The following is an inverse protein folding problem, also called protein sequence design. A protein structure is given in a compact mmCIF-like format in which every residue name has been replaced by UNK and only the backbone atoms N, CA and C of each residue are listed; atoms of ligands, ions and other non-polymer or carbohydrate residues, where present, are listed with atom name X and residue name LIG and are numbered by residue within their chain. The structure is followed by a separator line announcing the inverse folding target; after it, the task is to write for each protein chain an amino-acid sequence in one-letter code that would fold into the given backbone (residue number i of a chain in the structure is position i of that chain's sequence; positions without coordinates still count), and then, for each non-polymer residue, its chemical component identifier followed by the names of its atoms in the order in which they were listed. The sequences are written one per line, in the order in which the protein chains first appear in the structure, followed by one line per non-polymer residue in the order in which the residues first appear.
data_IF_494727617071
#
_entry.id   IF_494727617071
#
_cell.length_a   1.000
_cell.length_b   1.000
_cell.length_c   1.000
_cell.angle_alpha   90.00
_cell.angle_beta   90.00
_cell.angle_gamma   90.00
#
_symmetry.space_group_name_H-M   'P 1'
#
loop_
_entity.id
_entity.type
_entity.pdbx_description
1 polymer ?
#
# COMPACT_ATOMS: atom_id res chain seq x y z
N UNK A 1 -11.82 1.16 -21.17
CA UNK A 1 -11.25 1.36 -19.78
C UNK A 1 -12.59 2.34 -19.22
N UNK A 2 -12.65 2.13 -17.76
CA UNK A 2 -13.80 3.01 -17.14
C UNK A 2 -13.00 3.56 -16.16
N UNK A 3 -13.18 4.36 -15.58
CA UNK A 3 -12.52 5.05 -14.18
C UNK A 3 -13.77 4.77 -12.90
N UNK A 4 -14.03 3.62 -11.82
CA UNK A 4 -15.00 3.96 -10.60
C UNK A 4 -14.00 4.13 -9.53
N UNK A 5 -14.90 4.73 -8.89
CA UNK A 5 -14.49 5.04 -7.42
C UNK A 5 -12.62 5.27 -7.34
N UNK A 6 -12.13 6.26 -8.91
CA UNK A 6 -10.81 6.45 -8.73
C UNK A 6 -10.25 5.40 -9.07
N UNK A 7 -10.32 4.71 -9.48
CA UNK A 7 -9.40 3.06 -10.06
C UNK A 7 -9.72 2.97 -11.78
N UNK A 8 -9.13 2.35 -12.56
CA UNK A 8 -9.09 2.35 -13.94
C UNK A 8 -9.48 0.98 -13.98
N UNK A 9 -10.41 0.59 -14.10
CA UNK A 9 -11.29 -0.95 -14.35
C UNK A 9 -10.73 -1.15 -16.33
N UNK A 10 -10.33 -2.68 -16.01
CA UNK A 10 -9.93 -2.73 -17.37
C UNK A 10 -10.55 -4.28 -17.40
N UNK A 11 -11.03 -4.48 -19.13
CA UNK A 11 -11.86 -5.81 -18.40
C UNK A 11 -11.53 -7.22 -18.37
N UNK A 12 -10.46 -7.20 -18.02
CA UNK A 12 -9.79 -8.09 -17.22
C UNK A 12 -9.64 -8.47 -15.59
N UNK A 13 -10.04 -7.05 -15.14
CA UNK A 13 -9.95 -6.76 -13.93
C UNK A 13 -8.85 -6.88 -12.98
N UNK A 14 -7.77 -6.70 -13.79
CA UNK A 14 -5.87 -6.83 -13.62
C UNK A 14 -5.86 -5.47 -12.98
N UNK A 15 -6.71 -4.66 -12.85
CA UNK A 15 -6.54 -3.35 -12.49
C UNK A 15 -5.05 -2.61 -12.92
N UNK A 16 -5.26 -1.37 -13.54
CA UNK A 16 -4.07 -0.93 -14.06
C UNK A 16 -3.34 -0.02 -12.99
N UNK A 17 -2.27 -0.97 -12.41
CA UNK A 17 -1.02 -1.09 -11.50
C UNK A 17 -0.39 0.59 -11.68
N UNK A 18 0.17 0.87 -12.81
CA UNK A 18 0.67 1.73 -13.13
C UNK A 18 0.18 2.91 -12.63
N UNK A 19 -1.53 2.95 -12.10
CA UNK A 19 -1.62 4.31 -11.52
C UNK A 19 -0.81 4.13 -9.72
N UNK A 20 -1.04 3.12 -8.87
CA UNK A 20 -0.35 3.30 -8.23
C UNK A 20 0.75 3.00 -7.66
N UNK A 21 1.82 2.71 -9.00
CA UNK A 21 2.92 2.31 -9.17
C UNK A 21 3.28 4.06 -9.13
N UNK A 22 2.90 4.59 -10.18
CA UNK A 22 3.13 6.34 -10.43
C UNK A 22 2.80 7.01 -8.88
N UNK A 23 1.69 6.92 -8.46
CA UNK A 23 1.11 7.56 -7.32
C UNK A 23 2.30 7.33 -6.39
N UNK A 24 3.04 6.20 -6.11
CA UNK A 24 4.17 5.78 -5.17
C UNK A 24 5.27 6.64 -5.59
N UNK A 25 6.06 6.44 -6.25
CA UNK A 25 6.93 7.18 -7.12
C UNK A 25 6.57 8.69 -6.80
N UNK A 26 5.95 9.30 -7.02
CA UNK A 26 5.35 10.70 -7.13
C UNK A 26 5.82 11.12 -5.18
N UNK A 27 4.99 10.28 -4.44
CA UNK A 27 5.28 10.03 -3.03
C UNK A 27 6.08 10.12 -2.57
N UNK A 28 7.66 9.33 -3.23
CA UNK A 28 8.95 8.70 -2.81
C UNK A 28 9.77 10.28 -3.49
N UNK A 29 9.14 10.94 -4.03
CA UNK A 29 9.67 12.09 -4.55
C UNK A 29 9.48 13.20 -3.84
N UNK A 30 7.98 13.47 -3.21
CA UNK A 30 8.10 14.59 -2.63
C UNK A 30 8.54 13.95 -0.64
N UNK A 31 8.71 13.17 -0.85
CA UNK A 31 9.32 12.58 1.15
C UNK A 31 10.87 12.67 0.67
N UNK A 32 11.72 12.96 -0.33
CA UNK A 32 12.68 12.77 -0.73
C UNK A 32 13.15 14.61 -0.71
N UNK A 33 12.70 14.90 -1.08
CA UNK A 33 12.53 16.54 -1.23
C UNK A 33 12.46 17.28 -0.03
N UNK A 34 11.05 16.23 1.15
CA UNK A 34 11.24 16.78 2.55
C UNK A 34 12.23 16.57 3.00
N UNK A 35 12.97 15.30 3.03
CA UNK A 35 14.53 14.94 3.75
C UNK A 35 15.55 15.71 3.54
N UNK A 36 15.92 16.28 2.27
CA UNK A 36 16.96 16.57 1.97
C UNK A 36 17.06 18.73 2.30
N UNK A 37 15.95 18.96 3.17
CA UNK A 37 16.35 20.50 3.68
C UNK A 37 17.23 20.56 4.53
N UNK A 38 17.36 21.49 4.42
CA UNK A 38 19.09 21.84 5.44
C UNK A 38 18.93 21.89 7.54
N UNK A 39 16.87 21.85 7.73
CA UNK A 39 16.66 21.66 8.77
C UNK A 39 16.28 19.62 8.90
N UNK A 40 16.15 19.17 8.13
CA UNK A 40 15.41 18.03 8.19
C UNK A 40 13.80 17.93 8.55
N UNK A 41 12.74 16.83 7.94
CA UNK A 41 11.72 16.83 8.85
C UNK A 41 11.65 15.85 9.19
N UNK A 42 11.30 16.23 10.72
CA UNK A 42 10.96 14.81 11.63
C UNK A 42 10.84 13.47 11.01
N UNK A 43 11.41 12.17 11.18
CA UNK A 43 10.96 11.14 10.71
C UNK A 43 9.59 10.78 10.91
N UNK A 44 9.08 10.79 12.25
CA UNK A 44 7.61 10.61 12.67
C UNK A 44 6.85 11.35 11.40
N UNK A 45 7.71 12.57 11.31
CA UNK A 45 6.08 13.53 10.13
C UNK A 45 5.99 12.43 8.58
N UNK A 46 7.68 12.21 8.16
CA UNK A 46 7.41 11.21 6.77
C UNK A 46 7.04 10.66 6.96
N UNK A 47 6.77 9.34 7.91
CA UNK A 47 6.46 8.08 8.44
C UNK A 47 4.75 8.63 8.11
N UNK A 48 4.07 9.94 8.83
CA UNK A 48 2.47 9.83 8.15
C UNK A 48 2.31 10.96 7.25
N UNK A 49 2.88 11.08 6.66
CA UNK A 49 2.43 11.58 5.36
C UNK A 49 2.71 9.87 4.49
N UNK A 50 3.56 9.29 4.34
CA UNK A 50 3.47 7.92 3.69
C UNK A 50 2.45 7.27 4.29
N UNK A 51 1.89 7.12 5.53
CA UNK A 51 0.84 6.30 6.18
C UNK A 51 -0.38 6.63 5.78
N UNK A 52 -0.29 8.29 5.61
CA UNK A 52 -1.87 9.15 5.12
C UNK A 52 -2.38 8.65 3.67
N UNK A 53 -1.13 9.17 2.80
CA UNK A 53 -1.36 8.99 1.31
C UNK A 53 -1.00 7.40 0.89
N UNK A 54 0.17 6.88 1.19
CA UNK A 54 0.91 5.49 0.03
C UNK A 54 -0.33 4.65 0.71
N UNK A 55 -0.02 4.46 2.04
CA UNK A 55 -0.99 2.99 2.71
C UNK A 55 -2.18 3.04 2.64
N UNK A 56 -2.99 4.50 2.49
CA UNK A 56 -4.27 4.85 2.14
C UNK A 56 -4.97 4.35 0.63
N UNK A 57 -4.13 4.84 -0.58
CA UNK A 57 -4.04 4.85 -1.85
C UNK A 57 -4.29 3.38 -2.11
N UNK A 58 -2.98 2.27 -1.56
CA UNK A 58 -2.66 0.81 -1.98
C UNK A 58 -3.89 0.14 -0.71
N UNK A 59 -4.20 0.04 0.36
CA UNK A 59 -5.50 -0.45 0.87
C UNK A 59 -6.92 -0.32 0.10
N UNK A 60 -7.35 0.99 -0.43
CA UNK A 60 -8.48 0.67 -0.74
C UNK A 60 -8.15 0.13 -2.04
N UNK A 61 -7.11 -0.43 -2.99
CA UNK A 61 -7.07 -0.56 -4.09
C UNK A 61 -6.54 -1.88 -4.51
N UNK A 62 -5.86 -2.67 -2.65
CA UNK A 62 -5.63 -3.71 -2.89
C UNK A 62 -6.87 -5.04 -2.29
N UNK A 63 -8.22 -4.26 -2.50
CA UNK A 63 -9.34 -5.16 -2.15
C UNK A 63 -9.76 -5.91 -3.86
N UNK A 64 -9.11 -5.05 -5.10
CA UNK A 64 -8.88 -5.35 -5.95
C UNK A 64 -8.36 -5.88 -6.81
N UNK A 65 -6.93 -6.27 -6.20
CA UNK A 65 -5.73 -6.82 -6.84
C UNK A 65 -5.66 -8.05 -5.97
N UNK A 66 -6.34 -8.46 -4.38
CA UNK A 66 -5.31 -9.26 -3.93
C UNK A 66 -6.10 -10.40 -4.54
N UNK A 67 -7.38 -10.24 -5.27
CA UNK A 67 -8.24 -11.52 -5.74
C UNK A 67 -7.65 -12.29 -7.22
N UNK A 68 -6.58 -11.85 -7.83
CA UNK A 68 -6.15 -11.92 -8.72
C UNK A 68 -4.57 -12.52 -8.62
N UNK A 69 -4.07 -12.58 -7.54
CA UNK A 69 -2.50 -13.08 -7.26
C UNK A 69 -1.45 -12.83 -7.90
N UNK A 70 -1.36 -11.39 -8.08
CA UNK A 70 -0.49 -10.76 -9.55
C UNK A 70 0.59 -10.33 -8.26
N UNK A 71 1.39 -11.14 -7.88
CA UNK A 71 2.83 -11.49 -7.37
C UNK A 71 4.12 -10.22 -8.12
N UNK A 72 3.81 -9.99 -9.29
CA UNK A 72 4.87 -9.17 -9.81
C UNK A 72 4.35 -7.25 -9.47
N UNK A 73 3.20 -7.46 -9.00
CA UNK A 73 2.87 -5.79 -9.10
C UNK A 73 2.54 -5.41 -7.13
N UNK A 74 2.90 -6.55 -6.40
CA UNK A 74 2.69 -6.80 -4.99
C UNK A 74 4.10 -6.71 -5.07
N UNK A 75 5.17 -7.29 -5.75
CA UNK A 75 6.86 -7.13 -5.31
C UNK A 75 7.30 -5.41 -6.20
N UNK A 76 6.74 -5.06 -6.72
CA UNK A 76 6.94 -3.46 -7.03
C UNK A 76 5.90 -2.39 -5.92
N UNK A 77 5.28 -2.92 -5.65
CA UNK A 77 4.43 -1.91 -4.69
C UNK A 77 5.40 -1.87 -2.66
N UNK A 78 5.89 -3.47 -2.80
CA UNK A 78 6.72 -3.38 -1.45
C UNK A 78 8.21 -2.80 -1.59
N UNK A 79 8.84 -2.99 -2.79
CA UNK A 79 9.97 -2.05 -3.42
C UNK A 79 10.14 -0.42 -2.83
N UNK A 80 8.44 -0.07 -3.11
CA UNK A 80 7.99 1.14 -3.20
C UNK A 80 7.79 1.99 -1.56
N UNK A 81 7.29 0.97 -1.09
CA UNK A 81 6.68 0.84 0.49
C UNK A 81 8.32 0.90 0.94
N UNK A 82 9.30 0.02 0.59
CA UNK A 82 11.10 0.01 1.26
C UNK A 82 11.55 1.05 1.04
N UNK A 83 11.34 1.43 -0.19
CA UNK A 83 12.01 2.41 -0.58
C UNK A 83 11.22 4.04 0.48
N UNK A 84 9.98 4.20 0.32
CA UNK A 84 9.37 5.25 1.13
C UNK A 84 10.06 5.30 2.58
N UNK A 85 10.00 4.16 3.35
CA UNK A 85 10.21 4.29 4.66
C UNK A 85 12.03 4.35 4.57
N UNK A 86 12.63 3.89 4.02
CA UNK A 86 14.37 3.91 3.78
C UNK A 86 14.45 5.61 3.54
N UNK A 87 14.04 6.27 2.86
CA UNK A 87 14.07 7.79 3.02
C UNK A 87 13.29 8.21 4.13
N UNK A 88 12.51 8.22 4.55
CA UNK A 88 11.37 8.49 5.96
C UNK A 88 12.15 8.87 6.80
N UNK A 89 13.47 7.37 7.35
CA UNK A 89 14.11 7.35 8.52
C UNK A 89 15.33 7.61 8.04
N UNK A 90 15.72 7.79 7.07
CA UNK A 90 17.22 8.15 6.68
C UNK A 90 18.12 6.48 6.36
N UNK A 91 17.47 5.36 6.46
CA UNK A 91 18.49 4.54 6.42
C UNK A 91 19.33 4.03 5.64
N UNK A 92 20.22 3.13 5.22
CA UNK A 92 20.97 3.08 4.25
C UNK A 92 20.44 1.91 3.36
N UNK A 93 20.74 1.46 2.09
CA UNK A 93 20.28 0.54 1.57
C UNK A 93 20.22 -0.46 1.99
N UNK A 94 21.62 -0.79 2.98
CA UNK A 94 22.03 -2.39 3.23
C UNK A 94 21.07 -2.33 4.31
N UNK A 95 20.38 -1.96 4.89
CA UNK A 95 20.30 -2.14 6.14
C UNK A 95 18.77 -3.02 6.24
N UNK A 96 18.63 -4.78 6.72
CA UNK A 96 18.05 -5.36 6.45
C UNK A 96 16.12 -4.97 6.41
N UNK A 97 15.42 -5.43 5.97
CA UNK A 97 13.97 -5.01 5.40
C UNK A 97 13.43 -5.04 6.99
N UNK A 98 13.50 -6.48 7.90
CA UNK A 98 12.77 -6.95 8.90
C UNK A 98 13.05 -5.83 9.99
N UNK A 99 13.95 -5.08 9.90
CA UNK A 99 14.86 -4.16 11.16
C UNK A 99 14.14 -2.94 10.57
N UNK A 100 14.08 -2.45 9.26
CA UNK A 100 13.50 -1.21 9.01
C UNK A 100 11.72 -1.27 9.26
N UNK A 101 11.11 -2.18 8.63
CA UNK A 101 9.73 -2.20 9.31
C UNK A 101 9.23 -2.43 10.75
N UNK A 102 9.96 -3.05 11.61
CA UNK A 102 10.13 -2.76 12.85
C UNK A 102 9.78 -2.01 13.68
N UNK A 103 10.91 -1.03 13.32
CA UNK A 103 11.34 0.34 13.81
C UNK A 103 10.21 1.35 12.97
N UNK A 104 9.71 1.00 11.86
CA UNK A 104 8.35 1.82 11.10
C UNK A 104 6.98 1.60 11.78
N UNK A 105 7.36 0.23 12.62
CA UNK A 105 5.73 -0.44 12.87
C UNK A 105 4.73 -0.13 11.74
N UNK A 106 5.49 -0.63 10.93
CA UNK A 106 4.95 -1.21 9.65
C UNK A 106 4.53 -3.23 9.26
N UNK A 107 3.89 -3.53 8.77
CA UNK A 107 3.61 -4.78 8.33
C UNK A 107 4.11 -4.63 6.77
N UNK A 108 4.67 -6.09 6.75
CA UNK A 108 4.96 -6.18 4.46
C UNK A 108 3.51 -6.21 4.32
N UNK A 109 3.61 -5.85 3.10
CA UNK A 109 1.80 -5.26 2.31
C UNK A 109 1.48 -6.61 2.35
N UNK A 110 1.83 -7.62 1.88
CA UNK A 110 1.24 -8.90 2.06
C UNK A 110 0.61 -9.47 2.94
N UNK A 111 1.01 -9.46 4.30
CA UNK A 111 0.48 -9.80 5.09
C UNK A 111 -0.52 -8.76 5.59
N UNK A 112 -0.19 -7.52 5.13
CA UNK A 112 -0.95 -6.71 5.46
C UNK A 112 -2.55 -6.65 4.94
N UNK A 113 -2.70 -7.12 3.55
CA UNK A 113 -3.47 -7.11 2.79
C UNK A 113 -4.40 -8.78 2.94
N UNK A 114 -4.15 -9.95 3.72
CA UNK A 114 -4.18 -11.00 4.30
C UNK A 114 -5.52 -10.39 5.48
N UNK A 115 -4.65 -9.72 6.26
CA UNK A 115 -5.47 -9.22 7.10
C UNK A 115 -6.74 -8.35 7.21
N UNK A 116 -6.36 -7.24 5.79
CA UNK A 116 -7.65 -6.49 5.71
C UNK A 116 -8.81 -7.32 4.80
N UNK A 117 -8.41 -8.10 4.41
CA UNK A 117 -9.34 -9.43 3.60
C UNK A 117 -9.73 -10.33 4.35
N UNK A 118 -9.25 -11.00 5.12
CA UNK A 118 -10.05 -11.63 6.64
C UNK A 118 -11.04 -10.59 7.69
N UNK A 119 -10.59 -9.39 7.99
CA UNK A 119 -11.21 -8.38 8.59
C UNK A 119 -12.65 -8.37 7.78
N UNK A 120 -12.31 -7.57 6.71
CA UNK A 120 -13.94 -7.71 5.65
C UNK A 120 -14.47 -8.96 5.70
N UNK A 121 -13.98 -9.91 5.72
CA UNK A 121 -14.77 -11.55 5.39
C UNK A 121 -15.61 -11.78 6.64
N UNK A 122 -15.18 -11.41 8.12
CA UNK A 122 -15.73 -11.73 9.68
C UNK A 122 -16.43 -10.65 9.13
N UNK A 123 -16.80 -9.46 9.06
CA UNK A 123 -17.22 -8.48 9.05
C UNK A 123 -18.75 -8.58 8.18
N UNK A 124 -18.29 -8.92 6.99
CA UNK A 124 -19.01 -10.00 6.23
C UNK A 124 -20.39 -10.98 6.81
N UNK A 125 -19.28 -11.64 7.19
CA UNK A 125 -20.30 -13.19 8.18
C UNK A 125 -20.94 -12.78 9.28
N UNK A 126 -20.65 -11.63 9.95
CA UNK A 126 -21.48 -11.29 11.40
C UNK A 126 -22.66 -10.36 10.75
N UNK A 127 -22.71 -9.43 9.64
CA UNK A 127 -24.23 -9.87 9.21
C UNK A 127 -25.27 -10.77 8.69
N UNK A 128 -26.26 -10.54 8.91
CA UNK A 128 -26.97 -11.22 8.28
C UNK A 128 -28.01 -10.82 7.04
N UNK A 129 -27.72 -11.68 5.89
CA UNK A 129 -28.22 -11.11 4.37
C UNK A 129 -26.39 -10.07 3.89
N UNK A 130 -25.57 -10.74 3.97
CA UNK A 130 -24.45 -9.40 3.33
C UNK A 130 -24.68 -9.79 1.19
N UNK A 131 -24.48 -9.00 0.52
CA UNK A 131 -24.90 -9.39 -0.94
C UNK A 131 -23.72 -10.10 -1.23
N UNK A 132 -22.27 -10.17 -0.61
CA UNK A 132 -21.07 -10.50 -0.84
C UNK A 132 -20.90 -11.75 -0.34
N UNK A 133 -21.63 -12.28 0.53
CA UNK A 133 -22.27 -13.53 0.82
C UNK A 133 -22.77 -14.30 -0.21
N UNK A 134 -23.51 -13.97 -0.71
CA UNK A 134 -24.07 -15.15 -1.97
C UNK A 134 -22.72 -15.55 -3.14
N UNK A 135 -21.55 -14.85 -3.02
CA UNK A 135 -20.52 -14.96 -3.82
C UNK A 135 -19.54 -15.39 -3.31
N UNK A 136 -19.41 -15.27 -2.30
CA UNK A 136 -18.18 -16.55 -1.17
C UNK A 136 -18.51 -17.94 -1.07
N UNK A 137 -19.63 -18.44 -1.41
CA UNK A 137 -19.88 -19.64 -1.17
C UNK A 137 -19.93 -20.43 -2.70
#
# INVERSE_FOLDING_TARGET
RVKFLGIFLDYRLKGTSHYLIKRGKALINIISSLTAVWWGSHPQCLLAIYRAVFRGAVEYACSIFSWRGNSKILLQLERLQYKAIRASLGYRQSTPINVMLCEARELPLKLRFDLLSKKFTVKCMSKKKYPVMKSIK
#
